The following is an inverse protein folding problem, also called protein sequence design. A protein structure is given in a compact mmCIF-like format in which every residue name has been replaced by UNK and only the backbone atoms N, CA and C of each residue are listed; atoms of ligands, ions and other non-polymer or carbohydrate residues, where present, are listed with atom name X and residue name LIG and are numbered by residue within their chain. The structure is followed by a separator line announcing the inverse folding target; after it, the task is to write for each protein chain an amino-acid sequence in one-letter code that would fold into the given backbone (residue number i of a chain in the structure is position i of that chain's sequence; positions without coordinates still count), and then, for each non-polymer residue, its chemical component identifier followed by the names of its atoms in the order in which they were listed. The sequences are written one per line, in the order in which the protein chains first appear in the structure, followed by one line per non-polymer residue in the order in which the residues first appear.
data_IF_599276966089
#
_entry.id   IF_599276966089
#
_cell.length_a   1.000
_cell.length_b   1.000
_cell.length_c   1.000
_cell.angle_alpha   90.00
_cell.angle_beta   90.00
_cell.angle_gamma   90.00
#
_symmetry.space_group_name_H-M   'P 1'
#
loop_
_entity.id
_entity.type
_entity.pdbx_description
1 polymer ?
#
# COMPACT_ATOMS: atom_id res chain seq x y z
N UNK A 1 -1.49 4.37 6.73
CA UNK A 1 -2.81 5.02 6.23
C UNK A 1 -4.02 4.98 6.92
N UNK A 2 -4.56 3.60 7.54
CA UNK A 2 -5.34 3.84 9.02
C UNK A 2 -5.27 2.84 9.60
N UNK A 3 -5.98 2.77 10.57
CA UNK A 3 -5.84 2.02 12.10
C UNK A 3 -7.08 1.43 11.69
N UNK A 4 -6.52 -0.34 11.80
CA UNK A 4 -8.27 -1.18 11.98
C UNK A 4 -8.21 -2.24 13.44
N UNK A 5 -9.35 -3.10 13.32
CA UNK A 5 -9.19 -3.90 14.00
C UNK A 5 -10.18 -4.83 13.32
N UNK A 6 -9.54 -6.55 13.30
CA UNK A 6 -10.32 -7.74 13.33
C UNK A 6 -11.22 -8.51 14.01
N UNK A 7 -11.68 -8.76 13.49
CA UNK A 7 -12.66 -10.00 14.58
C UNK A 7 -13.68 -10.37 13.54
N UNK A 8 -13.68 -12.02 14.24
CA UNK A 8 -14.48 -13.21 13.18
C UNK A 8 -16.15 -13.19 13.66
N UNK A 9 -17.01 -13.07 13.19
CA UNK A 9 -18.63 -13.07 13.05
C UNK A 9 -18.33 -14.88 13.40
N UNK A 10 -19.66 -15.11 14.03
CA UNK A 10 -20.44 -16.74 13.62
C UNK A 10 -20.61 -17.03 12.67
N UNK A 11 -19.85 -18.04 11.98
CA UNK A 11 -19.32 -18.36 10.26
C UNK A 11 -18.41 -18.20 10.00
N UNK A 12 -17.18 -17.52 10.93
CA UNK A 12 -15.90 -17.64 10.59
C UNK A 12 -15.34 -16.54 9.71
N UNK A 13 -16.48 -15.72 9.29
CA UNK A 13 -16.14 -14.68 8.16
C UNK A 13 -15.37 -13.72 8.80
N UNK A 14 -14.18 -13.16 8.21
CA UNK A 14 -13.23 -12.07 9.24
C UNK A 14 -13.78 -10.74 8.42
N UNK A 15 -14.23 -10.15 9.64
CA UNK A 15 -14.41 -8.70 9.15
C UNK A 15 -13.54 -7.95 9.97
N UNK A 16 -13.09 -6.31 9.24
CA UNK A 16 -12.41 -5.51 9.40
C UNK A 16 -13.11 -4.29 9.36
N UNK A 17 -12.62 -3.71 10.79
CA UNK A 17 -13.77 -1.96 10.60
C UNK A 17 -12.17 -0.91 10.86
N UNK A 18 -11.40 0.06 9.88
CA UNK A 18 -10.66 0.74 9.35
C UNK A 18 -11.15 2.26 9.88
N UNK A 19 -10.58 2.88 10.46
CA UNK A 19 -10.46 4.38 10.05
C UNK A 19 -10.85 4.67 8.72
N UNK A 20 -11.60 6.08 8.94
CA UNK A 20 -11.70 6.88 7.29
C UNK A 20 -10.34 7.84 7.41
N UNK A 21 -9.61 8.23 8.29
CA UNK A 21 -8.47 8.42 7.76
C UNK A 21 -7.27 7.98 8.69
N UNK A 22 -5.98 8.97 8.41
CA UNK A 22 -5.27 9.71 7.26
C UNK A 22 -5.65 9.41 5.90
N UNK A 23 -5.48 8.43 5.27
CA UNK A 23 -5.73 8.76 4.02
C UNK A 23 -4.11 8.11 3.58
N UNK A 24 -3.98 8.08 2.33
CA UNK A 24 -3.13 7.74 1.18
C UNK A 24 -1.95 9.35 1.20
N UNK A 25 -2.62 10.13 0.89
CA UNK A 25 -2.18 11.22 0.57
C UNK A 25 -1.48 11.66 1.69
N UNK A 26 -1.12 11.31 3.09
CA UNK A 26 -0.18 11.64 3.99
C UNK A 26 1.53 11.42 4.04
N UNK A 27 1.82 10.59 3.35
CA UNK A 27 3.11 10.40 2.89
C UNK A 27 3.71 10.40 1.57
N UNK A 28 2.78 10.85 0.72
CA UNK A 28 2.56 10.99 -1.02
C UNK A 28 1.64 12.08 -1.65
N UNK A 29 2.33 12.98 -2.42
CA UNK A 29 1.34 13.65 -3.15
C UNK A 29 -0.01 12.79 -3.96
N UNK A 30 -1.05 13.25 -3.75
CA UNK A 30 -2.38 12.67 -4.61
C UNK A 30 -1.41 12.69 -5.19
N UNK A 31 -1.27 13.18 -6.56
CA UNK A 31 -0.97 13.65 -8.48
C UNK A 31 0.35 12.14 -8.38
N UNK A 32 1.11 11.80 -7.71
CA UNK A 32 2.07 10.88 -7.62
C UNK A 32 1.58 9.08 -7.10
N UNK A 33 0.68 9.53 -6.97
CA UNK A 33 0.27 8.32 -5.52
C UNK A 33 0.33 6.89 -6.27
N UNK A 34 1.02 5.83 -5.76
CA UNK A 34 1.56 4.43 -6.37
C UNK A 34 2.64 4.76 -7.17
N UNK A 35 3.37 5.48 -7.19
CA UNK A 35 4.29 5.55 -8.24
C UNK A 35 5.74 4.72 -8.08
N UNK A 36 5.66 4.59 -6.48
CA UNK A 36 7.13 4.16 -5.54
C UNK A 36 6.25 3.33 -4.45
N UNK A 37 7.09 2.19 -4.25
CA UNK A 37 7.10 1.63 -3.13
C UNK A 37 7.43 2.51 -1.92
N UNK A 38 6.05 2.07 -1.32
CA UNK A 38 6.19 3.15 0.01
C UNK A 38 6.34 1.86 1.01
N UNK A 39 7.36 2.04 2.12
CA UNK A 39 7.88 1.21 2.96
C UNK A 39 7.02 1.92 4.50
N UNK A 40 6.63 1.44 5.57
CA UNK A 40 6.33 2.04 7.01
C UNK A 40 7.58 2.82 7.26
N UNK A 41 7.35 3.60 8.53
CA UNK A 41 8.79 4.52 9.11
C UNK A 41 9.57 3.22 9.46
N UNK A 42 9.04 2.42 10.23
CA UNK A 42 10.33 1.21 10.84
C UNK A 42 10.55 0.00 9.48
N UNK A 43 10.19 0.14 9.00
CA UNK A 43 11.05 -0.62 7.45
C UNK A 43 12.15 0.18 6.96
N UNK A 44 12.61 1.21 7.28
CA UNK A 44 13.28 2.46 5.57
C UNK A 44 14.30 2.44 5.97
N UNK A 45 15.06 1.76 7.33
CA UNK A 45 16.52 1.70 7.35
C UNK A 45 16.76 0.03 6.65
N UNK A 46 15.53 -0.76 6.26
CA UNK A 46 16.19 -2.05 5.71
C UNK A 46 15.55 -2.21 4.20
N UNK A 47 15.32 -0.56 3.51
CA UNK A 47 15.03 -0.27 2.07
C UNK A 47 15.67 -0.87 0.76
N UNK A 48 16.95 -0.59 1.28
CA UNK A 48 17.81 -1.67 0.26
C UNK A 48 18.13 -2.91 0.06
N UNK A 49 17.75 -3.43 1.60
CA UNK A 49 17.29 -5.03 1.81
C UNK A 49 16.15 -5.74 1.13
N UNK A 50 15.28 -4.72 1.28
CA UNK A 50 13.67 -5.19 0.83
C UNK A 50 13.70 -4.96 -1.03
N UNK A 51 13.99 -3.87 -1.04
CA UNK A 51 13.34 -3.40 -2.34
C UNK A 51 13.64 -4.98 -3.62
N UNK A 52 14.94 -4.70 -3.31
CA UNK A 52 16.01 -5.92 -4.56
C UNK A 52 14.76 -7.53 -4.74
N UNK A 53 14.38 -7.32 -3.59
CA UNK A 53 13.62 -8.85 -3.25
C UNK A 53 12.16 -8.56 -4.26
N UNK A 54 11.78 -7.39 -4.06
CA UNK A 54 10.50 -6.92 -4.93
C UNK A 54 10.59 -7.71 -6.02
N UNK A 55 9.46 -8.33 -7.08
CA UNK A 55 9.05 -8.89 -8.31
C UNK A 55 8.23 -7.07 -8.59
N UNK A 56 8.93 -6.97 -9.62
CA UNK A 56 8.58 -5.39 -10.76
C UNK A 56 6.99 -6.22 -10.76
N UNK A 57 6.22 -4.99 -10.42
CA UNK A 57 5.09 -4.82 -11.57
C UNK A 57 4.92 -3.89 -12.54
N UNK A 58 4.19 -4.37 -13.50
CA UNK A 58 3.95 -3.08 -15.06
C UNK A 58 2.65 -2.19 -14.28
N UNK A 59 3.02 -1.04 -14.82
CA UNK A 59 2.41 0.11 -14.19
C UNK A 59 0.91 0.56 -15.11
N UNK A 60 -0.27 -0.06 -14.49
CA UNK A 60 -1.01 -0.33 -15.15
C UNK A 60 -1.32 1.29 -16.45
N UNK A 61 -1.34 2.18 -15.79
CA UNK A 61 -0.96 3.46 -16.32
C UNK A 61 -0.32 3.59 -17.58
N UNK A 62 0.52 2.81 -17.59
CA UNK A 62 1.40 3.09 -18.95
C UNK A 62 1.21 1.47 -19.63
N UNK A 63 1.00 0.80 -19.55
CA UNK A 63 0.46 -0.45 -20.54
C UNK A 63 -0.44 -0.10 -21.75
N UNK A 64 -0.74 1.06 -22.24
CA UNK A 64 -1.55 1.61 -23.47
C UNK A 64 -0.91 2.50 -24.17
N UNK A 65 0.44 2.87 -23.84
CA UNK A 65 1.33 3.94 -24.49
C UNK A 65 2.11 3.02 -25.54
N UNK A 66 2.15 2.02 -26.08
CA UNK A 66 2.67 1.30 -26.93
C UNK A 66 1.60 1.07 -28.68
N UNK A 67 1.25 2.18 -29.53
CA UNK A 67 0.98 2.11 -30.77
C UNK A 67 1.61 2.90 -31.85
#
# INVERSE_FOLDING_TARGET
YFRSVYFRVPGGVLFELATRGPGFAVDEPADTLGEKVALPPFLEDRRAEIEPKLTPLPNPRGAGSQS
#
